data_IF_464036844656
#
_entry.id   IF_464036844656
#
_cell.length_a   1.000
_cell.length_b   1.000
_cell.length_c   1.000
_cell.angle_alpha   90.00
_cell.angle_beta   90.00
_cell.angle_gamma   90.00
#
_symmetry.space_group_name_H-M   'P 1'
#
loop_
_entity.id
_entity.type
_entity.pdbx_description
1 polymer ?
#
# COMPACT_ATOMS: atom_id res chain seq x y z
N UNK A 1 67.44 16.76 16.65
CA UNK A 1 66.87 18.05 15.72
C UNK A 1 67.05 17.47 14.74
N UNK A 2 65.45 17.79 14.20
CA UNK A 2 64.98 17.75 12.98
C UNK A 2 64.20 19.08 12.29
N UNK A 3 64.33 19.91 11.43
CA UNK A 3 63.39 20.52 11.16
C UNK A 3 63.57 20.95 9.43
N UNK A 4 62.53 20.97 8.62
CA UNK A 4 62.04 21.89 7.58
C UNK A 4 62.94 21.11 6.42
N UNK A 5 62.31 21.01 5.36
CA UNK A 5 61.52 21.93 4.35
C UNK A 5 60.73 20.38 3.29
N UNK A 6 59.16 21.22 3.03
CA UNK A 6 58.47 21.20 2.15
C UNK A 6 59.09 21.08 0.44
N UNK A 7 58.69 20.74 0.28
CA UNK A 7 58.65 21.40 -2.06
C UNK A 7 57.98 20.42 -2.47
N UNK A 8 57.04 21.53 -3.40
CA UNK A 8 55.96 21.37 -4.11
C UNK A 8 56.98 21.19 -6.09
N UNK A 9 56.03 20.59 -7.15
CA UNK A 9 56.54 21.03 -8.07
C UNK A 9 55.16 20.46 -8.73
N UNK A 10 54.12 20.41 -9.61
CA UNK A 10 53.89 21.35 -10.89
C UNK A 10 54.78 20.75 -12.41
N UNK A 11 53.74 19.99 -13.19
CA UNK A 11 53.60 20.35 -14.36
C UNK A 11 54.33 19.63 -15.84
N UNK A 12 53.86 19.16 -17.00
CA UNK A 12 53.41 19.70 -18.10
C UNK A 12 52.19 19.37 -19.16
N UNK A 13 51.40 20.15 -20.09
CA UNK A 13 51.77 20.88 -21.00
C UNK A 13 52.22 20.35 -22.31
N UNK A 14 51.24 20.83 -23.05
CA UNK A 14 52.20 20.79 -24.44
C UNK A 14 51.56 19.30 -25.79
N UNK A 15 50.57 19.12 -26.51
CA UNK A 15 51.01 20.34 -28.12
C UNK A 15 49.51 20.02 -28.83
N UNK A 16 49.01 20.76 -29.64
CA UNK A 16 48.85 21.07 -31.38
C UNK A 16 48.58 20.43 -31.87
N UNK A 17 47.47 20.47 -32.62
CA UNK A 17 47.29 21.14 -34.06
C UNK A 17 45.67 21.31 -34.82
N UNK A 18 45.99 22.62 -35.60
CA UNK A 18 44.71 22.76 -36.19
C UNK A 18 45.58 22.47 -37.67
N UNK A 19 44.40 22.09 -38.60
CA UNK A 19 43.68 23.47 -39.77
C UNK A 19 42.78 23.69 -40.30
N UNK A 20 42.36 25.27 -40.55
CA UNK A 20 40.82 25.40 -41.15
C UNK A 20 40.60 24.95 -42.56
N UNK A 21 39.20 25.12 -42.75
CA UNK A 21 38.43 25.74 -44.00
C UNK A 21 37.20 25.57 -43.81
N UNK A 22 36.01 26.23 -44.31
CA UNK A 22 34.79 26.69 -44.62
C UNK A 22 34.77 26.50 -45.87
N UNK A 23 33.60 26.27 -46.55
CA UNK A 23 32.47 26.87 -46.67
C UNK A 23 30.97 26.18 -46.71
N UNK A 24 29.75 27.40 -46.07
CA UNK A 24 28.61 27.37 -46.34
C UNK A 24 27.91 25.94 -47.26
N UNK A 25 26.63 25.65 -47.23
CA UNK A 25 25.43 25.70 -47.53
C UNK A 25 24.00 24.90 -46.76
N UNK A 26 23.03 25.26 -47.32
CA UNK A 26 22.17 25.29 -46.14
C UNK A 26 21.26 24.15 -46.39
N UNK A 27 19.99 24.06 -45.22
CA UNK A 27 18.80 23.47 -45.24
C UNK A 27 18.84 21.85 -44.98
N UNK A 28 18.18 21.39 -43.35
CA UNK A 28 17.48 20.04 -43.01
C UNK A 28 17.50 20.31 -41.56
N UNK A 29 16.46 20.46 -41.08
CA UNK A 29 15.65 20.15 -39.78
C UNK A 29 16.15 18.78 -39.23
N UNK A 30 16.38 18.58 -38.23
CA UNK A 30 15.66 17.77 -36.94
C UNK A 30 16.77 17.97 -36.01
N UNK A 31 15.67 17.89 -34.51
CA UNK A 31 16.37 18.08 -33.48
C UNK A 31 16.60 16.76 -32.83
N UNK A 32 18.22 16.81 -32.40
CA UNK A 32 18.49 15.58 -31.87
C UNK A 32 18.02 15.26 -30.11
N UNK A 33 17.28 14.62 -30.18
CA UNK A 33 16.94 14.60 -28.93
C UNK A 33 17.96 14.11 -27.46
N UNK A 34 17.88 14.99 -26.61
CA UNK A 34 18.94 15.08 -25.42
C UNK A 34 18.46 14.00 -24.37
N UNK A 35 19.82 12.69 -23.99
CA UNK A 35 19.13 12.04 -22.99
C UNK A 35 18.45 12.50 -21.80
N UNK A 36 17.63 11.90 -21.83
CA UNK A 36 16.57 12.55 -20.32
C UNK A 36 17.14 11.36 -19.41
N UNK A 37 18.08 12.39 -18.44
CA UNK A 37 18.38 11.90 -17.20
C UNK A 37 17.28 11.37 -16.60
N UNK A 38 16.98 9.99 -16.07
CA UNK A 38 16.29 9.55 -15.48
C UNK A 38 16.34 9.77 -14.18
N UNK A 39 15.56 10.94 -13.89
CA UNK A 39 15.42 11.60 -12.01
C UNK A 39 15.28 10.25 -11.42
N UNK A 40 15.87 9.61 -10.78
CA UNK A 40 15.67 8.63 -9.60
C UNK A 40 14.43 9.24 -8.70
N UNK A 41 13.67 9.07 -9.17
CA UNK A 41 12.78 9.87 -7.70
C UNK A 41 12.86 8.85 -7.27
N UNK A 42 13.32 9.31 -5.50
CA UNK A 42 12.81 8.38 -4.06
C UNK A 42 11.45 8.00 -4.13
N UNK A 43 11.44 6.44 -4.20
CA UNK A 43 9.82 5.84 -3.97
C UNK A 43 9.46 6.50 -2.42
N UNK A 44 8.80 6.72 -3.16
CA UNK A 44 7.44 7.83 -2.05
C UNK A 44 7.16 6.23 -1.09
N UNK A 45 7.31 6.93 0.45
CA UNK A 45 6.24 6.27 0.96
C UNK A 45 4.88 5.80 0.64
N UNK A 46 4.86 4.39 0.96
CA UNK A 46 3.48 4.18 0.72
C UNK A 46 2.13 5.44 1.05
N UNK A 47 1.37 5.92 0.69
CA UNK A 47 0.32 6.94 0.12
C UNK A 47 -0.56 7.07 1.97
N UNK A 48 -0.68 7.65 2.24
CA UNK A 48 -1.52 8.23 2.87
C UNK A 48 -2.83 8.49 2.39
N UNK A 49 -2.62 8.59 1.30
CA UNK A 49 -4.27 8.75 0.38
C UNK A 49 -4.87 7.35 0.60
N UNK A 50 -4.36 6.62 0.45
CA UNK A 50 -5.10 5.34 0.26
C UNK A 50 -5.83 4.98 1.82
N UNK A 51 -5.51 5.11 2.53
CA UNK A 51 -6.04 4.94 4.00
C UNK A 51 -6.94 5.95 4.49
N UNK A 52 -6.78 7.29 3.67
CA UNK A 52 -7.71 8.46 3.83
C UNK A 52 -9.02 8.06 2.82
N UNK A 53 -9.18 7.66 1.58
CA UNK A 53 -10.18 7.31 0.65
C UNK A 53 -11.11 5.93 1.50
N UNK A 54 -10.54 5.23 2.15
CA UNK A 54 -10.90 3.82 2.98
C UNK A 54 -11.96 4.64 4.01
N UNK A 55 -10.79 5.32 4.74
CA UNK A 55 -11.72 6.35 5.89
C UNK A 55 -12.76 7.24 5.42
N UNK A 56 -12.51 7.73 4.30
CA UNK A 56 -13.53 8.76 3.47
C UNK A 56 -14.75 7.73 3.29
N UNK A 57 -14.55 6.88 2.95
CA UNK A 57 -15.48 5.68 2.08
C UNK A 57 -16.06 5.22 3.60
N UNK A 58 -16.06 5.05 4.69
CA UNK A 58 -16.54 4.81 6.19
C UNK A 58 -16.00 3.22 6.28
N UNK A 59 -15.13 2.85 6.02
CA UNK A 59 -14.28 1.62 6.26
C UNK A 59 -13.82 1.46 7.30
N UNK A 60 -13.86 0.85 8.39
CA UNK A 60 -12.62 1.24 9.23
C UNK A 60 -11.28 0.13 8.71
N UNK A 61 -10.18 0.47 8.96
CA UNK A 61 -8.96 -0.61 8.80
C UNK A 61 -8.80 -0.93 9.74
N UNK A 62 -8.51 -2.07 10.10
CA UNK A 62 -7.76 -3.11 11.33
C UNK A 62 -6.44 -2.92 11.30
N UNK A 63 -6.02 -2.15 12.66
CA UNK A 63 -4.33 -1.94 12.67
C UNK A 63 -4.50 -2.89 13.80
N UNK A 64 -4.97 -4.32 14.30
CA UNK A 64 -4.31 -5.22 15.03
C UNK A 64 -4.42 -6.49 14.31
N UNK A 65 -4.55 -6.23 13.01
CA UNK A 65 -4.42 -7.51 12.16
C UNK A 65 -3.11 -7.88 11.55
N UNK A 66 -2.70 -9.16 11.00
CA UNK A 66 -1.67 -9.04 10.06
C UNK A 66 -1.37 -7.73 9.21
N UNK A 67 -0.45 -7.17 9.26
CA UNK A 67 0.18 -6.16 9.00
C UNK A 67 0.22 -6.71 7.08
N UNK A 68 0.11 -5.06 6.08
CA UNK A 68 0.06 -5.33 4.92
C UNK A 68 0.80 -5.93 4.30
N UNK A 69 2.05 -5.87 4.61
CA UNK A 69 3.24 -6.93 4.05
C UNK A 69 2.80 -8.46 4.02
N UNK A 70 2.69 -9.10 5.64
CA UNK A 70 2.16 -10.44 5.78
C UNK A 70 0.81 -10.89 5.25
N UNK A 71 0.15 -10.33 4.82
CA UNK A 71 -1.32 -10.53 4.04
C UNK A 71 -1.03 -10.49 2.73
N UNK A 72 -0.23 -9.43 2.35
CA UNK A 72 0.58 -9.79 0.90
C UNK A 72 1.39 -10.74 0.76
N UNK A 73 2.60 -11.29 1.39
CA UNK A 73 3.25 -12.32 1.60
C UNK A 73 1.92 -13.81 1.94
N UNK A 74 1.30 -13.42 2.61
CA UNK A 74 0.34 -14.95 2.57
C UNK A 74 -0.55 -14.84 1.19
N UNK A 75 -1.38 -14.03 0.47
CA UNK A 75 -1.74 -14.05 -0.60
C UNK A 75 -0.99 -14.36 -1.92
N UNK A 76 0.11 -13.55 -1.66
CA UNK A 76 1.20 -14.42 -2.56
C UNK A 76 1.87 -15.71 -2.70
N UNK A 77 2.04 -16.43 -1.54
CA UNK A 77 2.21 -17.57 -1.53
C UNK A 77 0.72 -18.86 -1.64
N UNK A 78 -0.36 -18.20 -1.29
CA UNK A 78 -1.26 -18.96 -1.08
C UNK A 78 -2.35 -18.92 -2.21
N UNK A 79 -2.68 -17.93 -2.57
CA UNK A 79 -3.48 -17.49 -3.61
C UNK A 79 -3.25 -17.65 -5.06
N UNK A 80 -2.10 -17.69 -5.67
CA UNK A 80 -1.52 -17.55 -7.36
C UNK A 80 -1.41 -18.81 -7.68
N UNK A 81 -1.54 -19.78 -7.05
CA UNK A 81 -2.21 -21.14 -7.69
C UNK A 81 -3.39 -20.73 -8.47
N UNK A 82 -4.32 -19.91 -8.39
CA UNK A 82 -5.75 -19.71 -8.41
C UNK A 82 -5.56 -18.76 -9.77
N UNK A 83 -4.73 -17.78 -10.17
CA UNK A 83 -4.52 -16.93 -10.83
C UNK A 83 -4.41 -16.99 -12.20
N UNK A 84 -5.69 -16.66 -13.01
CA UNK A 84 -5.99 -17.27 -14.51
C UNK A 84 -4.40 -16.72 -15.41
N UNK A 85 -3.96 -17.37 -16.16
CA UNK A 85 -3.01 -17.36 -16.79
C UNK A 85 -2.75 -16.08 -17.77
N UNK A 86 -4.22 -15.40 -18.10
CA UNK A 86 -4.30 -14.55 -18.74
C UNK A 86 -5.16 -13.44 -18.26
N UNK A 87 -4.75 -12.58 -17.62
CA UNK A 87 -5.82 -11.17 -17.01
C UNK A 87 -6.02 -10.11 -18.47
N UNK A 88 -7.54 -10.04 -18.42
CA UNK A 88 -7.59 -8.87 -19.25
C UNK A 88 -7.51 -7.53 -18.54
N UNK A 89 -7.87 -6.26 -19.11
CA UNK A 89 -7.15 -4.89 -18.95
C UNK A 89 -8.14 -4.60 -17.85
N UNK A 90 -7.45 -3.98 -16.92
CA UNK A 90 -8.26 -3.51 -15.60
C UNK A 90 -8.20 -4.09 -14.49
N UNK A 91 -8.16 -5.81 -14.81
CA UNK A 91 -7.91 -7.09 -13.74
C UNK A 91 -6.48 -7.45 -13.19
N UNK A 92 -6.25 -7.41 -12.41
CA UNK A 92 -4.99 -7.78 -11.44
C UNK A 92 -5.12 -8.43 -10.56
N UNK A 93 -3.95 -9.20 -10.00
CA UNK A 93 -3.48 -10.31 -8.81
C UNK A 93 -2.67 -9.23 -8.22
N UNK A 94 -2.13 -8.28 -8.29
CA UNK A 94 -1.17 -7.41 -7.61
C UNK A 94 -1.49 -7.50 -6.42
N UNK A 95 -1.56 -8.20 -5.69
CA UNK A 95 -2.66 -7.59 -4.13
C UNK A 95 -2.01 -6.39 -3.06
N UNK A 96 -1.01 -6.34 -3.64
CA UNK A 96 0.09 -5.19 -3.01
C UNK A 96 -0.57 -3.98 -3.30
N UNK A 97 -1.13 -3.83 -4.48
CA UNK A 97 -1.76 -2.49 -5.04
C UNK A 97 -3.26 -2.56 -5.29
N UNK A 98 -3.74 -4.08 -4.48
CA UNK A 98 -5.32 -3.61 -3.81
C UNK A 98 -5.73 -2.80 -3.03
N UNK A 99 -6.90 -1.81 -2.85
CA UNK A 99 -6.51 -0.91 -1.77
C UNK A 99 -7.70 -1.80 -0.64
N UNK A 100 -8.64 -2.13 -1.06
CA UNK A 100 -9.53 -2.83 -0.32
C UNK A 100 -9.22 -4.67 0.09
N UNK A 101 -7.94 -5.38 0.27
CA UNK A 101 -7.15 -6.27 0.77
C UNK A 101 -7.31 -6.37 2.05
N UNK A 102 -6.86 -4.83 2.73
CA UNK A 102 -7.10 -4.99 4.42
C UNK A 102 -8.37 -5.04 4.77
N UNK A 103 -9.03 -3.89 4.58
CA UNK A 103 -10.39 -4.27 4.50
C UNK A 103 -11.32 -5.24 5.02
N UNK A 104 -11.22 -6.28 3.57
CA UNK A 104 -11.87 -7.21 3.50
C UNK A 104 -11.15 -8.53 4.24
N UNK A 105 -9.98 -8.63 4.06
CA UNK A 105 -9.00 -10.07 4.72
C UNK A 105 -8.18 -10.19 6.13
N UNK A 106 -8.15 -8.56 6.74
CA UNK A 106 -8.12 -8.67 7.45
C UNK A 106 -8.94 -8.65 8.88
N UNK A 107 -8.37 -9.19 10.34
CA UNK A 107 -9.54 -8.93 11.20
C UNK A 107 -10.24 -8.24 11.54
N UNK A 108 -11.73 -7.72 11.81
CA UNK A 108 -12.57 -7.07 12.25
C UNK A 108 -12.66 -6.73 13.26
N UNK A 109 -12.86 -5.35 13.48
CA UNK A 109 -12.75 -4.78 14.69
C UNK A 109 -14.15 -5.01 16.01
N UNK A 110 -14.26 -6.13 15.71
CA UNK A 110 -15.86 -6.52 16.56
C UNK A 110 -15.63 -8.14 17.00
N UNK A 111 -16.72 -7.95 17.84
CA UNK A 111 -16.49 -9.08 18.72
C UNK A 111 -16.16 -10.38 17.16
N UNK A 112 -15.18 -11.76 18.14
CA UNK A 112 -14.43 -12.51 17.27
C UNK A 112 -13.64 -12.72 16.66
N UNK A 113 -13.43 -10.97 16.30
CA UNK A 113 -12.40 -10.45 15.10
C UNK A 113 -12.37 -11.23 13.59
N UNK A 114 -13.34 -11.42 13.55
CA UNK A 114 -13.50 -12.99 12.01
C UNK A 114 -12.90 -11.30 10.92
N UNK A 115 -12.30 -12.13 9.63
CA UNK A 115 -12.06 -11.49 8.17
C UNK A 115 -13.32 -11.25 7.96
N UNK A 116 -13.06 -9.25 7.63
CA UNK A 116 -14.50 -8.94 7.03
C UNK A 116 -14.92 -9.52 5.62
N UNK A 117 -14.74 -10.02 5.29
CA UNK A 117 -14.70 -11.60 3.87
C UNK A 117 -15.78 -12.62 4.52
N UNK A 118 -15.12 -13.48 5.89
CA UNK A 118 -15.83 -14.06 6.50
C UNK A 118 -17.14 -13.90 7.01
N UNK A 119 -17.16 -12.60 7.57
CA UNK A 119 -18.31 -12.08 8.13
C UNK A 119 -19.54 -11.77 7.57
N UNK A 120 -18.98 -11.26 5.94
CA UNK A 120 -19.54 -11.05 4.83
C UNK A 120 -19.90 -12.40 3.91
N UNK A 121 -19.14 -13.43 3.36
CA UNK A 121 -19.30 -14.23 2.66
C UNK A 121 -20.05 -15.65 3.49
N UNK A 122 -19.28 -15.83 4.50
CA UNK A 122 -19.32 -17.39 5.22
C UNK A 122 -20.68 -16.80 6.02
N UNK A 123 -20.52 -15.80 6.73
CA UNK A 123 -21.89 -15.59 7.95
C UNK A 123 -23.33 -14.81 7.37
N UNK A 124 -23.11 -13.78 6.86
CA UNK A 124 -24.51 -13.19 6.00
C UNK A 124 -24.77 -13.38 5.13
N UNK A 125 -24.07 -14.45 4.09
CA UNK A 125 -24.48 -15.19 3.16
C UNK A 125 -24.75 -16.56 3.29
N UNK A 126 -24.30 -16.73 4.19
CA UNK A 126 -24.41 -18.59 4.30
C UNK A 126 -23.61 -19.42 3.44
N UNK A 127 -22.57 -18.47 2.75
CA UNK A 127 -22.25 -19.47 1.87
C UNK A 127 -20.70 -20.20 2.93
N UNK A 128 -20.68 -21.73 2.37
CA UNK A 128 -20.09 -22.30 3.61
C UNK A 128 -18.73 -22.74 2.98
N UNK A 129 -17.46 -22.34 3.55
CA UNK A 129 -15.77 -22.80 2.88
C UNK A 129 -15.13 -21.61 3.17
N UNK A 130 -14.05 -22.20 2.79
CA UNK A 130 -12.51 -21.12 2.63
C UNK A 130 -12.59 -20.01 1.08
N UNK A 131 -12.85 -18.70 1.73
CA UNK A 131 -12.92 -17.72 0.86
C UNK A 131 -11.12 -17.49 0.01
N UNK A 132 -11.31 -17.65 -1.29
CA UNK A 132 -10.15 -17.14 -1.58
C UNK A 132 -10.21 -16.47 -3.02
N UNK A 133 -9.46 -14.69 -2.79
CA UNK A 133 -9.55 -13.98 -3.96
C UNK A 133 -8.78 -14.33 -5.01
N UNK A 134 -9.23 -14.22 -6.54
CA UNK A 134 -8.92 -14.64 -7.75
C UNK A 134 -7.86 -13.76 -8.49
N UNK A 135 -9.21 -12.66 -8.58
CA UNK A 135 -8.56 -11.23 -9.27
C UNK A 135 -9.58 -10.16 -8.98
N UNK A 136 -9.22 -9.12 -9.05
CA UNK A 136 -9.38 -7.50 -8.26
C UNK A 136 -9.74 -6.86 -9.67
N UNK A 137 -10.84 -5.80 -9.63
CA UNK A 137 -10.31 -4.72 -10.90
C UNK A 137 -11.07 -3.48 -9.81
N UNK A 138 -9.79 -2.37 -9.64
CA UNK A 138 -10.06 -0.97 -9.36
C UNK A 138 -10.91 -0.40 -9.66
N UNK A 139 -10.93 -0.12 -10.88
CA UNK A 139 -12.11 0.84 -11.67
C UNK A 139 -13.69 -0.16 -11.47
N UNK A 140 -13.94 -0.91 -11.31
CA UNK A 140 -15.23 -1.49 -11.19
C UNK A 140 -15.77 -1.95 -9.97
N UNK A 141 -14.92 -1.38 -8.96
CA UNK A 141 -15.25 -1.84 -7.17
C UNK A 141 -15.24 -3.05 -7.15
N UNK A 142 -14.22 -4.07 -7.87
CA UNK A 142 -15.00 -5.26 -8.27
C UNK A 142 -13.79 -6.16 -7.51
N UNK A 143 -13.94 -7.47 -7.04
CA UNK A 143 -13.55 -8.70 -6.70
C UNK A 143 -13.90 -9.99 -7.49
N UNK A 144 -12.90 -11.15 -7.76
CA UNK A 144 -13.85 -12.27 -8.09
C UNK A 144 -12.95 -13.40 -7.23
N UNK A 145 -13.62 -14.26 -6.64
CA UNK A 145 -13.12 -15.05 -5.55
C UNK A 145 -13.83 -16.35 -5.72
N UNK A 146 -13.13 -17.41 -5.22
CA UNK A 146 -13.49 -18.93 -4.86
C UNK A 146 -14.07 -19.04 -3.86
N UNK A 147 -14.92 -20.04 -3.87
CA UNK A 147 -15.13 -20.62 -2.15
C UNK A 147 -15.17 -22.28 -1.82
N UNK A 148 -13.75 -22.79 -1.08
CA UNK A 148 -13.82 -23.97 -1.71
C UNK A 148 -14.41 -24.70 0.05
N UNK A 149 -15.63 -25.60 -0.55
CA UNK A 149 -16.34 -25.95 0.58
C UNK A 149 -15.00 -27.47 1.47
N UNK A 150 -14.90 -27.30 2.81
CA UNK A 150 -14.36 -28.04 3.69
C UNK A 150 -15.06 -29.69 3.51
N UNK A 151 -16.10 -29.70 3.02
CA UNK A 151 -16.18 -31.20 3.13
C UNK A 151 -16.11 -32.34 2.45
N UNK A 152 -14.65 -31.79 1.36
CA UNK A 152 -14.22 -32.58 0.88
C UNK A 152 -12.91 -33.26 1.58
N UNK A 153 -13.07 -34.27 2.36
CA UNK A 153 -11.65 -35.22 3.07
C UNK A 153 -10.81 -35.43 2.04
N UNK A 154 -10.41 -35.43 0.72
CA UNK A 154 -9.46 -35.90 -0.32
C UNK A 154 -8.21 -34.54 -0.14
N UNK A 155 -8.45 -33.41 0.83
CA UNK A 155 -7.61 -32.23 1.39
C UNK A 155 -6.43 -32.43 2.26
N UNK A 156 -7.22 -33.40 3.30
CA UNK A 156 -6.50 -33.51 4.37
C UNK A 156 -5.26 -34.84 4.97
N UNK A 157 -5.09 -35.32 3.45
CA UNK A 157 -4.62 -36.82 3.53
C UNK A 157 -3.06 -36.64 2.45
N UNK A 158 -3.06 -35.76 1.63
CA UNK A 158 -2.11 -36.02 0.95
C UNK A 158 -0.63 -35.33 0.86
N UNK A 159 -0.17 -34.14 1.38
CA UNK A 159 1.19 -34.20 1.75
C UNK A 159 2.10 -35.05 1.69
N UNK A 160 1.85 -36.22 1.93
CA UNK A 160 2.59 -37.42 2.25
C UNK A 160 2.01 -38.64 1.47
N UNK A 161 2.72 -38.57 0.10
CA UNK A 161 2.94 -39.89 -0.47
C UNK A 161 1.46 -40.53 -1.33
N UNK A 162 1.93 -39.50 -2.68
CA UNK A 162 1.46 -40.62 -3.78
C UNK A 162 1.72 -40.07 -4.97
N UNK A 163 3.07 -41.22 -5.64
CA UNK A 163 3.57 -41.59 -6.65
C UNK A 163 2.25 -42.05 -7.74
N UNK A 164 1.03 -41.98 -7.70
CA UNK A 164 -0.26 -42.89 -8.39
C UNK A 164 -0.45 -42.05 -9.57
N UNK A 165 0.02 -42.24 -10.95
CA UNK A 165 -0.63 -42.12 -12.02
C UNK A 165 -1.53 -42.10 -12.93
N UNK A 166 -2.69 -42.66 -12.22
CA UNK A 166 -3.66 -42.44 -12.31
C UNK A 166 -5.38 -41.85 -11.75
N UNK A 167 -4.93 -40.56 -12.30
CA UNK A 167 -6.06 -40.13 -12.85
C UNK A 167 -7.39 -39.72 -13.05
N UNK A 168 -7.62 -40.27 -11.22
CA UNK A 168 -8.94 -39.94 -10.89
C UNK A 168 -9.32 -38.28 -10.49
N UNK A 169 -9.56 -37.41 -11.19
CA UNK A 169 -9.91 -36.32 -10.76
C UNK A 169 -11.08 -36.11 -10.50
N UNK A 170 -10.55 -35.82 -8.74
CA UNK A 170 -11.37 -35.24 -7.87
C UNK A 170 -12.22 -34.26 -8.32
N UNK A 171 -13.34 -34.26 -8.29
CA UNK A 171 -13.94 -32.92 -9.21
C UNK A 171 -14.48 -32.22 -7.97
N UNK A 172 -13.27 -31.18 -7.21
CA UNK A 172 -13.69 -29.97 -6.30
C UNK A 172 -14.97 -29.60 -6.37
N UNK A 173 -15.74 -28.96 -6.47
CA UNK A 173 -16.71 -28.07 -6.38
C UNK A 173 -16.21 -26.60 -6.01
N UNK A 174 -15.65 -26.26 -6.83
CA UNK A 174 -15.43 -25.09 -6.67
C UNK A 174 -16.38 -24.24 -7.04
N UNK A 175 -17.36 -23.02 -6.21
CA UNK A 175 -18.08 -22.21 -6.56
C UNK A 175 -17.65 -21.07 -7.00
N UNK A 176 -17.54 -20.33 -7.88
CA UNK A 176 -17.33 -18.90 -8.05
C UNK A 176 -18.21 -17.65 -7.86
N UNK A 177 -17.71 -16.58 -7.55
CA UNK A 177 -18.57 -15.12 -7.08
C UNK A 177 -17.97 -14.38 -7.61
N UNK A 178 -18.83 -13.07 -7.42
CA UNK A 178 -18.48 -11.93 -7.87
C UNK A 178 -18.62 -10.65 -6.67
N UNK A 179 -18.25 -9.73 -6.19
CA UNK A 179 -17.91 -9.15 -5.08
C UNK A 179 -17.78 -7.70 -5.75
N UNK A 180 -19.43 -7.06 -5.54
CA UNK A 180 -19.14 -5.45 -5.53
C UNK A 180 -18.54 -5.09 -4.26
N UNK A 181 -17.35 -4.76 -4.19
CA UNK A 181 -16.87 -4.56 -2.91
C UNK A 181 -17.07 -2.71 -2.21
N UNK A 182 -18.21 -2.21 -3.47
CA UNK A 182 -18.59 -0.73 -3.09
C UNK A 182 -20.00 -1.35 -2.36
N UNK A 183 -20.83 -1.77 -3.14
CA UNK A 183 -22.05 -1.99 -2.36
C UNK A 183 -22.21 -3.17 -1.67
N UNK A 184 -21.26 -4.12 -1.12
CA UNK A 184 -21.27 -5.15 -0.65
C UNK A 184 -22.17 -6.08 -1.33
N UNK A 185 -22.58 -6.34 -2.41
CA UNK A 185 -23.45 -6.95 -2.94
C UNK A 185 -22.50 -8.10 -3.56
N UNK A 186 -22.47 -9.53 -2.89
CA UNK A 186 -22.53 -10.60 -4.02
C UNK A 186 -23.40 -11.12 -5.22
N UNK A 187 -22.67 -11.81 -6.05
CA UNK A 187 -23.30 -12.38 -7.07
C UNK A 187 -22.77 -13.84 -7.33
N UNK A 188 -23.95 -14.76 -7.98
CA UNK A 188 -23.27 -16.20 -8.26
C UNK A 188 -23.97 -16.09 -9.80
N UNK A 189 -23.11 -17.40 -10.25
CA UNK A 189 -23.64 -17.92 -11.73
C UNK A 189 -24.55 -18.35 -11.08
N UNK A 190 -25.94 -18.50 -12.04
CA UNK A 190 -26.82 -19.19 -12.22
C UNK A 190 -27.69 -19.16 -13.41
N UNK A 191 -27.60 -20.61 -14.02
CA UNK A 191 -27.45 -20.90 -15.11
C UNK A 191 -29.04 -20.87 -15.42
N UNK A 192 -30.19 -20.63 -14.17
CA UNK A 192 -31.60 -20.70 -14.02
C UNK A 192 -31.98 -19.05 -14.40
N UNK A 193 -31.34 -18.31 -13.91
CA UNK A 193 -30.96 -16.91 -13.96
C UNK A 193 -30.57 -16.63 -15.60
N UNK A 194 -29.97 -17.29 -16.20
CA UNK A 194 -29.13 -17.68 -17.40
C UNK A 194 -29.01 -18.29 -18.38
N UNK A 195 -30.91 -18.77 -18.75
CA UNK A 195 -30.15 -20.17 -19.27
C UNK A 195 -29.72 -20.26 -20.95
N UNK A 196 -29.29 -18.87 -21.54
CA UNK A 196 -28.73 -18.86 -23.04
C UNK A 196 -27.33 -18.43 -22.55
N UNK A 197 -26.54 -18.45 -21.82
CA UNK A 197 -25.35 -18.34 -21.23
C UNK A 197 -24.70 -19.64 -20.15
N UNK A 198 -23.91 -20.53 -20.82
CA UNK A 198 -23.74 -21.39 -20.43
C UNK A 198 -22.73 -21.09 -18.95
N UNK A 199 -22.81 -21.80 -17.90
CA UNK A 199 -22.00 -21.44 -16.47
C UNK A 199 -20.57 -21.46 -16.78
N UNK A 200 -19.60 -20.72 -16.41
CA UNK A 200 -18.15 -20.90 -16.87
C UNK A 200 -17.84 -22.24 -16.19
N UNK A 201 -16.71 -22.72 -17.51
CA UNK A 201 -16.37 -24.51 -16.48
C UNK A 201 -14.94 -24.22 -16.23
N UNK A 202 -14.57 -22.89 -16.20
CA UNK A 202 -12.91 -22.53 -15.47
C UNK A 202 -12.80 -20.92 -15.27
N UNK A 203 -12.35 -20.30 -14.82
CA UNK A 203 -12.09 -19.06 -13.96
C UNK A 203 -11.67 -18.25 -15.05
N UNK A 204 -11.05 -18.61 -16.12
CA UNK A 204 -10.67 -18.07 -17.19
C UNK A 204 -11.62 -17.33 -18.28
N UNK A 205 -12.38 -18.50 -18.44
CA UNK A 205 -14.03 -18.21 -18.75
C UNK A 205 -14.73 -17.30 -18.24
N UNK A 206 -14.84 -17.14 -16.81
CA UNK A 206 -15.37 -16.28 -16.19
C UNK A 206 -14.71 -14.69 -16.44
N UNK A 207 -13.74 -14.87 -16.14
CA UNK A 207 -12.36 -13.41 -16.03
C UNK A 207 -13.07 -13.22 -17.74
N UNK A 208 -12.83 -13.91 -18.92
CA UNK A 208 -13.54 -13.51 -20.15
C UNK A 208 -14.52 -12.76 -20.09
N UNK A 209 -15.93 -13.51 -19.57
CA UNK A 209 -16.98 -12.75 -20.21
C UNK A 209 -16.98 -11.34 -18.74
N UNK A 210 -16.83 -11.02 -18.20
CA UNK A 210 -16.52 -10.22 -17.25
C UNK A 210 -15.85 -9.03 -17.66
N UNK A 211 -15.53 -8.85 -18.93
CA UNK A 211 -13.93 -8.27 -19.83
C UNK A 211 -15.00 -7.92 -20.36
N UNK A 212 -15.89 -8.68 -21.42
CA UNK A 212 -16.54 -7.94 -22.00
C UNK A 212 -18.03 -7.00 -22.03
N UNK A 213 -18.19 -6.88 -20.68
CA UNK A 213 -19.51 -6.24 -19.34
C UNK A 213 -18.87 -5.21 -19.35
N UNK A 214 -19.52 -4.36 -19.96
CA UNK A 214 -19.45 -2.32 -19.26
C UNK A 214 -20.08 -1.97 -17.83
N UNK A 215 -20.84 -3.09 -17.13
CA UNK A 215 -20.80 -3.48 -15.97
C UNK A 215 -20.96 -5.06 -15.39
N UNK A 216 -21.23 -5.50 -14.12
CA UNK A 216 -21.59 -6.57 -13.10
C UNK A 216 -22.89 -6.93 -13.69
N UNK A 217 -23.85 -6.04 -13.95
CA UNK A 217 -25.21 -6.21 -14.29
C UNK A 217 -25.66 -6.77 -15.81
N UNK A 218 -24.62 -6.24 -16.64
CA UNK A 218 -24.51 -6.76 -18.26
C UNK A 218 -24.18 -8.26 -18.46
N UNK A 219 -23.61 -8.59 -17.10
CA UNK A 219 -23.45 -9.75 -17.04
C UNK A 219 -24.58 -10.65 -16.40
N UNK A 220 -24.99 -11.88 -17.02
CA UNK A 220 -26.28 -12.47 -16.77
C UNK A 220 -25.63 -13.14 -14.90
N UNK A 221 -25.32 -12.70 -13.77
CA UNK A 221 -25.12 -12.71 -12.86
C UNK A 221 -26.25 -12.92 -12.10
N UNK A 222 -26.53 -13.55 -11.22
CA UNK A 222 -27.55 -13.46 -9.97
C UNK A 222 -27.23 -12.88 -8.91
N UNK A 223 -27.97 -11.70 -8.87
CA UNK A 223 -27.37 -11.11 -7.37
C UNK A 223 -28.11 -11.64 -5.68
N UNK A 224 -27.11 -12.47 -5.13
CA UNK A 224 -27.37 -12.82 -4.07
C UNK A 224 -27.94 -12.28 -2.76
N UNK A 225 -29.44 -12.58 -2.40
CA UNK A 225 -29.59 -11.84 -1.03
C UNK A 225 -28.85 -12.60 -0.09
N UNK A 226 -28.87 -11.83 1.28
CA UNK A 226 -28.46 -12.08 2.39
C UNK A 226 -29.18 -13.07 3.34
N UNK A 227 -28.81 -14.22 4.23
CA UNK A 227 -29.36 -15.14 4.45
C UNK A 227 -30.45 -14.37 5.60
N UNK A 228 -31.30 -14.80 6.12
CA UNK A 228 -32.40 -13.83 7.05
C UNK A 228 -31.67 -14.46 8.73
N UNK A 229 -30.87 -15.83 8.44
CA UNK A 229 -30.40 -16.27 9.42
C UNK A 229 -29.22 -16.02 10.17
N UNK A 230 -28.40 -15.60 8.54
CA UNK A 230 -26.91 -15.19 8.69
C UNK A 230 -26.99 -13.71 9.49
N UNK A 231 -27.97 -12.84 9.38
CA UNK A 231 -27.68 -11.84 9.18
C UNK A 231 -28.19 -11.44 10.68
N UNK A 232 -29.12 -12.26 11.29
CA UNK A 232 -28.94 -12.30 12.83
C UNK A 232 -27.83 -13.05 13.89
N UNK A 233 -27.47 -13.62 13.22
CA UNK A 233 -25.86 -14.07 13.25
C UNK A 233 -25.36 -12.77 13.92
N UNK A 234 -24.72 -12.44 12.47
CA UNK A 234 -24.21 -11.62 12.52
C UNK A 234 -24.18 -10.13 13.83
N UNK A 235 -25.62 -9.66 13.55
CA UNK A 235 -26.39 -8.81 14.62
C UNK A 235 -25.82 -9.35 16.09
N UNK A 236 -26.02 -10.77 16.38
CA UNK A 236 -25.15 -11.17 17.74
C UNK A 236 -23.88 -10.81 17.84
N UNK A 237 -22.98 -11.22 16.92
CA UNK A 237 -21.82 -11.10 16.79
C UNK A 237 -21.83 -9.63 17.27
N UNK A 238 -22.02 -8.55 16.54
CA UNK A 238 -21.87 -7.12 16.85
C UNK A 238 -22.95 -6.89 18.37
N UNK A 239 -23.93 -7.33 18.86
CA UNK A 239 -24.08 -7.27 20.25
C UNK A 239 -22.95 -8.59 21.63
N UNK A 240 -22.32 -8.89 20.90
CA UNK A 240 -21.03 -9.42 21.47
C UNK A 240 -21.66 -10.76 22.07
N UNK A 241 -22.45 -11.66 21.80
CA UNK A 241 -23.44 -12.49 22.11
C UNK A 241 -22.63 -13.48 21.89
N UNK A 242 -22.02 -14.23 22.83
CA UNK A 242 -21.02 -15.48 23.02
C UNK A 242 -21.97 -16.84 22.41
N UNK A 243 -23.54 -16.51 22.48
CA UNK A 243 -24.03 -18.18 22.60
C UNK A 243 -23.77 -18.12 20.86
N UNK A 244 -23.67 -17.18 20.26
CA UNK A 244 -23.83 -17.03 18.78
C UNK A 244 -22.81 -18.51 17.85
N UNK A 245 -21.65 -18.28 18.84
CA UNK A 245 -20.34 -18.87 18.29
C UNK A 245 -20.68 -20.29 18.26
N UNK A 246 -21.05 -21.61 18.96
CA UNK A 246 -21.58 -22.78 18.36
C UNK A 246 -22.65 -22.75 17.05
N UNK A 247 -23.23 -21.89 16.91
CA UNK A 247 -23.82 -21.79 15.60
C UNK A 247 -22.90 -21.73 14.43
N UNK A 248 -22.09 -20.23 14.63
CA UNK A 248 -21.30 -20.64 13.58
C UNK A 248 -20.27 -21.48 13.21
N UNK A 249 -19.85 -22.03 14.46
CA UNK A 249 -18.97 -23.34 13.95
C UNK A 249 -19.92 -24.17 12.94
N UNK A 250 -20.97 -24.47 13.47
CA UNK A 250 -22.33 -25.84 12.58
C UNK A 250 -22.51 -25.24 11.36
N UNK A 251 -23.00 -23.85 11.20
CA UNK A 251 -23.34 -23.37 10.06
C UNK A 251 -22.36 -22.45 9.07
N UNK A 252 -21.59 -21.90 9.61
CA UNK A 252 -21.13 -20.68 8.73
C UNK A 252 -19.45 -20.90 8.64
N UNK A 253 -18.87 -21.58 9.53
CA UNK A 253 -17.16 -21.50 9.74
C UNK A 253 -16.99 -23.00 9.95
N UNK A 254 -15.65 -22.94 9.27
CA UNK A 254 -15.31 -24.73 9.20
C UNK A 254 -14.15 -24.68 10.58
N UNK A 255 -14.29 -23.98 11.01
CA UNK A 255 -13.50 -23.42 12.75
C UNK A 255 -14.55 -22.35 14.03
N UNK A 256 -14.47 -22.93 15.12
CA UNK A 256 -14.74 -22.71 16.54
C UNK A 256 -13.94 -21.28 16.52
N UNK A 257 -14.85 -20.25 16.36
CA UNK A 257 -14.10 -18.51 16.10
C UNK A 257 -13.97 -18.36 18.44
N UNK A 258 -12.78 -18.05 17.92
CA UNK A 258 -12.20 -17.41 19.46
C UNK A 258 -13.27 -16.25 20.00
N UNK A 259 -13.82 -15.96 21.03
CA UNK A 259 -13.83 -14.94 22.27
C UNK A 259 -13.12 -13.69 22.40
N UNK A 260 -13.47 -12.52 21.75
CA UNK A 260 -12.30 -11.45 22.43
C UNK A 260 -12.88 -10.65 23.17
N UNK A 261 -11.66 -9.98 23.72
CA UNK A 261 -12.24 -8.62 24.72
C UNK A 261 -12.38 -7.51 24.00
N UNK A 262 -12.80 -6.57 24.57
CA UNK A 262 -13.33 -5.05 23.84
C UNK A 262 -11.73 -4.21 23.67
N UNK A 263 -10.89 -4.83 24.84
CA UNK A 263 -9.10 -4.35 24.82
C UNK A 263 -8.59 -5.26 23.36
N UNK A 264 -8.91 -6.54 22.83
CA UNK A 264 -8.05 -7.29 21.77
C UNK A 264 -8.72 -6.43 20.45
N UNK A 265 -9.83 -6.31 20.14
CA UNK A 265 -11.15 -5.27 19.40
C UNK A 265 -10.31 -4.02 18.73
N UNK A 266 -10.50 -3.29 19.60
CA UNK A 266 -9.63 -2.23 19.71
C UNK A 266 -8.69 -2.31 19.28
N UNK A 267 -7.93 -1.48 17.64
CA UNK A 267 -6.61 -1.91 17.02
C UNK A 267 -5.25 -0.93 18.40
N UNK A 268 -5.06 -1.49 19.17
CA UNK A 268 -4.16 -0.67 20.20
C UNK A 268 -3.74 0.38 20.03
N UNK A 269 -4.72 1.18 20.00
CA UNK A 269 -4.46 2.73 19.71
C UNK A 269 -3.31 3.32 20.57
N UNK A 270 -3.15 2.57 22.06
CA UNK A 270 -1.97 3.34 22.32
C UNK A 270 -0.29 2.70 22.20
N UNK A 271 -0.39 1.41 20.91
CA UNK A 271 0.59 1.50 20.11
C UNK A 271 0.89 2.13 19.16
N UNK A 272 -0.59 2.44 18.17
CA UNK A 272 -0.16 3.33 17.12
C UNK A 272 0.05 5.12 17.46
N UNK A 273 -0.76 5.64 18.78
CA UNK A 273 -0.25 6.67 18.76
C UNK A 273 1.45 6.71 19.64
N UNK A 274 1.56 5.16 20.48
CA UNK A 274 3.15 5.33 20.34
C UNK A 274 4.08 5.47 19.59
N UNK A 275 3.96 4.87 18.16
CA UNK A 275 4.47 4.83 16.90
C UNK A 275 4.70 6.57 16.47
N UNK A 276 3.39 6.85 16.27
CA UNK A 276 3.33 8.15 16.17
C UNK A 276 3.62 9.26 16.68
N UNK A 277 3.83 9.01 18.03
CA UNK A 277 4.23 9.92 19.09
C UNK A 277 6.05 9.79 18.89
N UNK A 278 6.59 8.43 19.09
CA UNK A 278 8.13 8.64 18.48
C UNK A 278 8.35 8.99 17.24
N UNK A 279 7.61 8.59 15.77
CA UNK A 279 8.01 9.32 14.85
C UNK A 279 8.46 10.76 14.84
N UNK A 280 6.78 11.65 15.67
CA UNK A 280 6.92 13.12 15.46
C UNK A 280 8.26 13.78 16.36
N UNK A 281 8.79 12.59 17.38
CA UNK A 281 9.38 13.05 17.94
C UNK A 281 10.57 13.18 18.03
N UNK A 282 11.22 12.59 16.84
CA UNK A 282 12.39 11.74 16.28
C UNK A 282 12.35 13.18 15.20
N UNK A 283 11.19 13.16 14.29
CA UNK A 283 11.25 14.68 13.25
C UNK A 283 11.24 15.59 13.67
N UNK A 284 10.69 16.17 15.17
CA UNK A 284 11.43 17.45 15.65
C UNK A 284 12.58 17.68 16.05
N UNK A 285 13.20 16.47 16.52
CA UNK A 285 14.48 16.58 16.59
C UNK A 285 15.68 16.49 15.75
N UNK A 286 15.61 15.41 14.73
CA UNK A 286 16.33 15.82 13.63
C UNK A 286 16.22 17.58 12.89
N UNK A 287 15.00 17.71 12.80
CA UNK A 287 15.09 19.56 12.23
C UNK A 287 15.45 20.54 13.13
N UNK A 288 15.42 20.35 14.69
CA UNK A 288 16.12 21.48 15.54
C UNK A 288 17.27 20.76 15.47
N UNK A 289 18.44 19.84 14.53
CA UNK A 289 19.62 19.74 14.62
C UNK A 289 20.14 19.46 13.41
N UNK A 290 19.43 19.86 12.28
CA UNK A 290 19.73 20.49 11.21
C UNK A 290 20.08 21.83 11.11
N UNK A 291 18.62 22.99 11.94
CA UNK A 291 18.97 23.91 11.87
C UNK A 291 19.87 24.96 12.74
N UNK A 292 20.31 23.82 13.57
CA UNK A 292 21.30 24.17 14.49
C UNK A 292 22.56 24.03 13.22
N UNK A 293 23.37 22.91 12.65
CA UNK A 293 24.05 22.63 11.68
C UNK A 293 24.12 23.49 10.85
N UNK A 294 22.95 24.24 10.07
CA UNK A 294 22.80 25.14 9.22
C UNK A 294 22.87 26.24 9.46
N UNK A 295 22.67 26.98 10.89
CA UNK A 295 23.20 27.83 11.34
C UNK A 295 24.41 28.40 11.97
N UNK A 296 25.18 27.22 12.44
CA UNK A 296 26.67 27.17 12.28
C UNK A 296 27.58 27.27 11.09
N UNK A 297 26.95 26.35 10.33
CA UNK A 297 27.89 26.44 9.24
C UNK A 297 27.29 27.87 8.41
N UNK A 298 26.30 28.44 8.40
CA UNK A 298 26.19 29.98 7.80
C UNK A 298 26.92 31.04 8.63
N UNK A 299 27.52 30.77 9.81
CA UNK A 299 28.17 31.33 10.59
C UNK A 299 29.28 31.54 10.24
N UNK A 300 29.99 30.28 10.23
CA UNK A 300 31.80 30.09 9.61
C UNK A 300 31.52 30.23 8.37
N UNK A 301 30.85 30.03 7.17
CA UNK A 301 30.97 30.71 6.02
C UNK A 301 31.14 32.12 5.99
N UNK A 302 30.10 32.76 6.92
CA UNK A 302 30.66 34.26 6.93
C UNK A 302 31.65 34.66 7.62
N UNK A 303 32.25 34.19 8.42
CA UNK A 303 33.06 34.49 8.99
C UNK A 303 34.40 34.18 8.06
N UNK A 304 34.68 33.42 7.56
CA UNK A 304 35.86 33.03 6.95
C UNK A 304 35.39 33.82 5.34
N UNK A 305 34.51 34.44 4.98
CA UNK A 305 34.28 35.03 3.79
C UNK A 305 35.18 36.30 4.09
N UNK A 306 34.46 36.91 5.58
CA UNK A 306 35.18 38.00 5.95
C UNK A 306 36.70 38.16 6.30
N UNK A 307 37.25 37.21 7.16
CA UNK A 307 38.47 36.90 7.02
C UNK A 307 39.05 37.23 5.53
N UNK A 308 38.85 36.23 4.57
CA UNK A 308 39.72 36.62 3.19
C UNK A 308 39.60 37.82 3.00
N UNK A 309 38.39 38.17 2.99
CA UNK A 309 38.17 39.69 2.28
C UNK A 309 39.48 40.66 3.15
N UNK A 310 39.41 40.85 4.43
CA UNK A 310 40.57 41.38 5.23
C UNK A 310 42.12 40.77 5.23
N UNK A 311 42.26 39.53 4.72
CA UNK A 311 43.86 39.19 3.99
C UNK A 311 43.64 40.01 2.84
N UNK A 312 42.96 39.85 1.64
CA UNK A 312 43.37 40.31 0.48
C UNK A 312 42.85 41.71 0.37
N UNK A 313 42.85 42.37 1.47
CA UNK A 313 42.79 44.14 1.86
C UNK A 313 41.71 44.21 0.40
N UNK A 314 40.65 43.78 0.00
CA UNK A 314 39.59 43.83 -0.82
C UNK A 314 38.68 44.88 -0.08
N UNK A 315 37.96 45.51 -0.77
CA UNK A 315 36.55 46.80 -0.46
C UNK A 315 35.80 45.55 0.66
N UNK A 316 35.49 45.98 1.96
CA UNK A 316 34.83 44.79 2.71
C UNK A 316 32.78 44.93 1.67
N UNK A 317 32.69 45.63 0.21
CA UNK A 317 31.45 45.11 -0.32
C UNK A 317 31.25 43.93 -0.96
N UNK A 318 29.80 43.65 -0.10
CA UNK A 318 29.15 42.26 -0.58
C UNK A 318 29.01 42.37 -1.78
N UNK A 319 28.93 41.00 -2.62
CA UNK A 319 29.08 41.10 -3.98
C UNK A 319 27.66 40.51 -3.96
N UNK A 320 27.03 41.24 -4.82
CA UNK A 320 25.29 41.23 -5.40
C UNK A 320 25.25 39.23 -5.32
N UNK A 321 25.97 38.46 -5.77
CA UNK A 321 25.55 37.11 -6.11
C UNK A 321 25.85 36.20 -4.39
N UNK A 322 27.48 36.95 -3.53
CA UNK A 322 26.90 36.34 -2.00
C UNK A 322 26.12 36.83 -1.33
N UNK A 323 25.20 38.29 -1.31
CA UNK A 323 23.89 38.84 -1.11
C UNK A 323 22.60 37.59 -1.51
N UNK A 324 22.63 37.73 -2.37
CA UNK A 324 21.73 36.89 -3.26
C UNK A 324 21.46 35.41 -2.38
N UNK A 325 23.07 34.74 -2.35
CA UNK A 325 23.54 33.19 -1.84
C UNK A 325 22.87 32.95 -0.02
N UNK A 326 23.31 34.37 0.41
CA UNK A 326 22.86 34.55 1.93
C UNK A 326 21.62 34.70 2.36
N UNK A 327 20.54 35.47 1.49
CA UNK A 327 19.31 35.55 1.40
C UNK A 327 18.33 34.48 0.77
N UNK A 328 18.97 33.60 0.64
CA UNK A 328 18.40 31.95 -0.32
C UNK A 328 18.58 31.00 1.10
N UNK A 329 19.91 31.16 2.07
CA UNK A 329 19.78 30.70 3.17
C UNK A 329 19.08 30.91 4.69
N UNK A 330 19.22 31.84 4.27
CA UNK A 330 18.29 32.61 5.61
C UNK A 330 16.81 31.89 5.00
N UNK A 331 16.19 32.27 4.16
CA UNK A 331 14.50 31.81 3.53
C UNK A 331 14.96 30.27 4.35
N UNK A 332 15.35 29.66 3.56
CA UNK A 332 15.40 28.16 4.15
C UNK A 332 15.43 28.03 5.22
N UNK A 333 16.36 28.79 6.42
CA UNK A 333 16.57 28.83 7.59
C UNK A 333 14.64 28.85 8.03
N UNK A 334 14.32 29.81 7.79
CA UNK A 334 13.03 30.20 8.25
C UNK A 334 11.64 29.37 8.11
N UNK A 335 12.09 29.17 6.72
CA UNK A 335 10.99 27.78 6.65
C UNK A 335 11.09 26.52 7.26
N UNK A 336 12.45 26.07 7.52
CA UNK A 336 13.13 25.00 8.43
C UNK A 336 12.33 25.64 9.38
N UNK A 337 12.19 26.55 10.09
CA UNK A 337 11.97 27.30 11.37
C UNK A 337 10.27 27.01 11.74
N UNK A 338 9.97 27.37 10.66
CA UNK A 338 8.43 27.42 10.39
C UNK A 338 7.74 25.80 10.75
N UNK A 339 8.26 25.29 9.78
CA UNK A 339 7.68 24.43 10.24
C UNK A 339 8.35 22.97 11.00
N UNK A 340 9.11 23.58 11.35
CA UNK A 340 9.65 23.25 13.27
C UNK A 340 8.25 23.52 14.11
N UNK A 341 7.74 24.59 14.20
CA UNK A 341 7.00 25.32 15.25
C UNK A 341 5.40 24.69 14.94
N UNK A 342 5.18 24.31 14.01
CA UNK A 342 4.35 23.64 13.16
C UNK A 342 4.33 22.59 14.04
N UNK A 343 5.02 21.19 13.46
CA UNK A 343 5.36 20.27 14.50
C UNK A 343 5.09 20.16 15.40
N UNK A 344 5.63 21.01 16.76
CA UNK A 344 5.49 21.48 17.73
C UNK A 344 4.57 21.93 17.91
N UNK A 345 3.68 22.29 17.50
CA UNK A 345 1.84 23.21 17.65
C UNK A 345 1.46 21.70 17.44
N UNK A 346 1.61 20.97 16.72
CA UNK A 346 1.05 19.43 16.47
C UNK A 346 1.01 18.66 18.00
N UNK A 347 2.64 18.03 18.04
CA UNK A 347 3.36 17.80 19.38
C UNK A 347 2.22 18.16 20.66
N UNK A 348 2.52 19.55 21.10
CA UNK A 348 1.64 20.19 22.09
C UNK A 348 0.61 19.91 22.28
N UNK A 349 -0.41 19.99 20.97
CA UNK A 349 -2.03 19.82 21.00
C UNK A 349 -2.19 18.45 21.41
N UNK A 350 -1.60 17.48 21.13
CA UNK A 350 -1.84 15.87 20.49
C UNK A 350 -1.36 15.29 22.12
N UNK A 351 0.06 15.82 21.93
CA UNK A 351 0.88 14.66 23.10
C UNK A 351 1.30 15.22 24.37
N UNK A 352 1.07 16.75 24.54
CA UNK A 352 1.14 17.15 25.72
C UNK A 352 0.51 16.37 26.81
N UNK A 353 0.99 16.31 28.34
CA UNK A 353 0.06 15.58 29.28
C UNK A 353 -0.28 17.18 29.61
N UNK A 354 -1.57 16.89 29.79
CA UNK A 354 -2.33 18.44 30.99
C UNK A 354 -1.64 18.80 31.63
N UNK A 355 -1.30 20.15 31.66
CA UNK A 355 -0.90 21.04 32.63
C UNK A 355 -2.13 21.36 33.16
N UNK A 356 -1.65 20.34 34.39
CA UNK A 356 -2.48 20.69 35.82
C UNK A 356 -2.00 21.97 36.32
#
# INVERSE_FOLDING_TARGET
MLLRSVSTRLLPLCRRNLPLAFPRRAFGLTPTPVPVFQRFTPRRPYSDTTARRLEEEGLPLPKSGPTKAALVGYAEAQWMDLAPRYLPAGWSTAWKDWDYLLTLFAYSPYFLRLPQIEMLVNVQYAIAGEVKPIAYNSDKDAVIFAVYSTEDPEYQSDAEQSDSEEGGGGSFSVEIFYLNYRTFSIYSFDAEHAPNVPPPQSIEELVDLMTGAESPESVPLYKLDPDPEGQAALDRILARDASVIPELQEKYLAYEPRPTTEAEEIPEQNEVERERKARLAEAIENTRRYIREAEDEFLAEQEETRKMKEQEGMEMAETQDEQQAYAEIRTALDDAKTKLREMEQVWNSRYAPDRI
#
